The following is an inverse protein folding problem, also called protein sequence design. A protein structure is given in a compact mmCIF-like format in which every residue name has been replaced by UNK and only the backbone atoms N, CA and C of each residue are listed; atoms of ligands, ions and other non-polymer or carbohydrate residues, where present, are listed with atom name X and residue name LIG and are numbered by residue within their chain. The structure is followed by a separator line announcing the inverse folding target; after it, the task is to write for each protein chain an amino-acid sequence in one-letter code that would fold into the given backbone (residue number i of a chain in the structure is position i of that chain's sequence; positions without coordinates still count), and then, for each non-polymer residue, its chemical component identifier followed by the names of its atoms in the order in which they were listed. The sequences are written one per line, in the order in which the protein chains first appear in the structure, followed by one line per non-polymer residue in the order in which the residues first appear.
data_IF_912180481294
#
_entry.id   IF_912180481294
#
_cell.length_a   1.000
_cell.length_b   1.000
_cell.length_c   1.000
_cell.angle_alpha   90.00
_cell.angle_beta   90.00
_cell.angle_gamma   90.00
#
_symmetry.space_group_name_H-M   'P 1'
#
loop_
_entity.id
_entity.type
_entity.pdbx_description
1 polymer ?
#
# COMPACT_ATOMS: atom_id res chain seq x y z
N UNK A 1 25.82 -5.51 8.38
CA UNK A 1 24.50 -5.58 9.15
C UNK A 1 23.85 -4.42 9.50
N UNK A 2 23.01 -3.95 9.04
CA UNK A 2 22.58 -2.43 8.60
C UNK A 2 21.82 -1.90 10.35
N UNK A 3 22.14 -1.39 10.61
CA UNK A 3 21.67 -0.49 12.16
C UNK A 3 20.27 -0.11 11.30
N UNK A 4 19.09 -0.53 13.05
CA UNK A 4 17.65 -0.43 12.68
C UNK A 4 17.70 0.83 13.17
N UNK A 5 17.83 1.77 12.09
CA UNK A 5 17.21 3.73 12.00
C UNK A 5 16.11 3.38 11.12
N UNK A 6 15.67 4.36 12.05
CA UNK A 6 13.69 4.98 11.62
C UNK A 6 12.69 3.52 11.74
N UNK A 7 13.10 3.03 13.31
CA UNK A 7 11.76 2.70 13.62
C UNK A 7 11.05 3.59 14.09
N UNK A 8 9.49 3.47 14.06
CA UNK A 8 8.57 4.09 14.24
C UNK A 8 7.40 3.67 15.54
N UNK A 9 7.31 4.37 16.30
CA UNK A 9 6.21 3.42 17.42
C UNK A 9 5.66 4.73 17.92
N UNK A 10 4.13 4.42 17.81
CA UNK A 10 2.55 5.25 18.36
C UNK A 10 2.09 4.70 18.95
N UNK A 11 1.69 5.03 20.41
CA UNK A 11 0.51 4.82 21.45
C UNK A 11 -0.65 5.56 21.26
N UNK A 12 -1.52 5.74 20.73
CA UNK A 12 -3.09 6.32 21.07
C UNK A 12 -3.45 5.57 21.77
N UNK A 13 -4.04 6.33 22.96
CA UNK A 13 -5.32 5.72 23.93
C UNK A 13 -6.61 6.93 23.63
N UNK A 14 -7.86 7.08 24.12
CA UNK A 14 -8.76 7.63 23.56
C UNK A 14 -10.20 6.87 24.67
N UNK A 15 -10.73 7.84 25.07
CA UNK A 15 -12.08 7.84 25.99
C UNK A 15 -13.18 8.41 25.67
N UNK A 16 -14.54 7.75 24.98
CA UNK A 16 -15.71 8.20 24.75
C UNK A 16 -16.52 8.00 25.55
N UNK A 17 -17.70 9.10 26.09
CA UNK A 17 -18.79 8.78 26.65
C UNK A 17 -19.72 9.70 26.48
N UNK A 18 -20.75 9.00 26.24
CA UNK A 18 -22.19 8.99 25.66
C UNK A 18 -23.02 7.98 26.41
N UNK A 19 -24.31 8.91 27.10
CA UNK A 19 -25.25 8.44 27.73
C UNK A 19 -25.06 7.06 28.73
N UNK A 20 -23.86 7.91 29.64
CA UNK A 20 -23.50 6.57 31.03
C UNK A 20 -23.16 5.65 30.42
N UNK A 21 -22.45 5.51 28.77
CA UNK A 21 -21.79 4.08 28.41
C UNK A 21 -20.16 4.91 28.37
N UNK A 22 -18.86 4.85 28.84
CA UNK A 22 -17.55 5.00 28.13
C UNK A 22 -16.88 3.75 27.55
N UNK A 23 -16.92 4.16 26.56
CA UNK A 23 -15.68 3.20 25.64
C UNK A 23 -14.56 4.00 25.56
N UNK A 24 -14.06 2.84 25.76
CA UNK A 24 -12.19 3.45 25.99
C UNK A 24 -11.71 2.35 24.67
N UNK A 25 -10.53 2.55 24.65
CA UNK A 25 -9.75 1.97 23.73
C UNK A 25 -8.04 2.53 23.65
N UNK A 26 -7.03 1.67 22.92
CA UNK A 26 -5.90 1.54 22.84
C UNK A 26 -5.59 0.98 21.64
N UNK A 27 -4.80 1.92 20.85
CA UNK A 27 -3.92 1.54 19.58
C UNK A 27 -2.72 1.75 19.55
N UNK A 28 -2.10 0.13 19.20
CA UNK A 28 -0.68 0.80 18.93
C UNK A 28 -0.01 0.41 17.52
N UNK A 29 0.73 1.46 16.98
CA UNK A 29 1.38 0.80 15.67
C UNK A 29 2.87 0.75 16.20
N UNK A 30 3.77 -0.49 14.88
CA UNK A 30 5.16 -0.32 15.58
C UNK A 30 5.32 -0.86 13.62
N UNK A 31 6.57 0.11 13.60
CA UNK A 31 6.73 0.05 12.04
C UNK A 31 8.48 0.15 11.92
N UNK A 32 9.06 -0.92 11.64
CA UNK A 32 10.21 -0.82 11.60
C UNK A 32 11.30 -1.46 10.22
N UNK A 33 12.21 -1.06 9.72
CA UNK A 33 12.28 -1.29 7.91
C UNK A 33 13.50 -1.97 8.87
N UNK A 34 13.32 -3.67 7.60
CA UNK A 34 14.05 -4.72 7.86
C UNK A 34 14.50 -4.74 6.26
N UNK A 35 15.93 -5.21 6.45
CA UNK A 35 16.51 -4.51 5.13
C UNK A 35 16.92 -3.44 4.67
N UNK A 36 16.75 -3.11 3.40
CA UNK A 36 17.86 -2.15 2.66
C UNK A 36 15.86 -1.36 1.70
N UNK A 37 15.17 -2.58 1.53
CA UNK A 37 14.21 -2.65 0.74
C UNK A 37 12.56 -2.95 1.40
N UNK A 38 12.84 -3.37 2.54
CA UNK A 38 12.08 -4.16 3.79
C UNK A 38 10.84 -3.05 4.79
N UNK A 39 9.94 -3.61 5.09
CA UNK A 39 9.49 -2.84 5.89
C UNK A 39 8.35 -3.75 7.07
N UNK A 40 8.56 -4.12 8.16
CA UNK A 40 7.82 -4.70 9.07
C UNK A 40 7.42 -3.96 10.22
N UNK A 41 5.79 -4.23 10.14
CA UNK A 41 4.76 -3.23 10.65
C UNK A 41 3.80 -4.12 11.83
N UNK A 42 3.69 -3.35 13.06
CA UNK A 42 2.61 -4.17 13.91
C UNK A 42 1.38 -3.73 14.42
N UNK A 43 0.25 -3.62 14.32
CA UNK A 43 -1.03 -2.80 14.76
C UNK A 43 -1.83 -3.57 15.91
N UNK A 44 -1.83 -2.89 16.75
CA UNK A 44 -2.98 -3.79 17.87
C UNK A 44 -3.84 -2.30 17.82
N UNK A 45 -5.18 -3.03 18.51
CA UNK A 45 -6.31 -2.38 19.20
C UNK A 45 -6.57 -3.01 20.14
N UNK A 46 -7.03 -2.49 20.83
CA UNK A 46 -7.68 -3.34 22.29
C UNK A 46 -8.39 -2.46 22.63
N UNK A 47 -9.52 -2.59 23.91
CA UNK A 47 -10.67 -1.83 23.95
C UNK A 47 -11.60 -2.40 24.73
N UNK A 48 -12.99 -1.60 24.68
CA UNK A 48 -14.52 -1.71 25.10
C UNK A 48 -14.96 -2.35 23.95
N UNK A 49 -14.47 -2.70 22.52
CA UNK A 49 -15.16 -3.52 21.10
C UNK A 49 -14.02 -4.64 21.07
N UNK A 50 -14.15 -4.92 19.77
CA UNK A 50 -13.18 -6.17 19.35
C UNK A 50 -11.74 -6.15 19.36
N UNK A 51 -10.94 -6.87 20.03
CA UNK A 51 -9.53 -6.91 20.05
C UNK A 51 -9.05 -7.22 18.64
N UNK A 52 -8.04 -6.33 18.07
CA UNK A 52 -7.34 -7.15 16.99
C UNK A 52 -5.80 -6.63 16.88
N UNK A 53 -5.04 -7.80 16.07
CA UNK A 53 -3.48 -7.69 16.13
C UNK A 53 -3.26 -7.88 14.83
N UNK A 54 -2.50 -7.35 14.09
CA UNK A 54 -1.59 -7.37 12.65
C UNK A 54 -0.38 -7.12 12.22
N UNK A 55 0.10 -8.13 11.62
CA UNK A 55 1.86 -8.22 11.59
C UNK A 55 1.14 -7.90 9.96
N UNK A 56 2.13 -6.74 9.51
CA UNK A 56 2.55 -6.52 7.64
C UNK A 56 3.81 -6.75 7.67
N UNK A 57 4.31 -7.14 6.89
CA UNK A 57 5.42 -7.07 5.97
C UNK A 57 4.91 -6.33 4.53
N UNK A 58 5.98 -5.31 4.19
CA UNK A 58 6.31 -4.42 2.97
C UNK A 58 7.25 -4.57 2.54
N UNK A 59 6.78 -4.98 1.27
CA UNK A 59 9.22 -4.48 0.34
C UNK A 59 8.49 -4.59 -1.05
N UNK A 60 9.81 -3.09 -1.05
CA UNK A 60 9.88 -3.23 -2.44
C UNK A 60 10.94 -3.67 -3.02
N UNK A 61 10.62 -4.26 -4.46
CA UNK A 61 11.68 -5.10 -5.43
C UNK A 61 12.65 -4.33 -6.25
N UNK A 62 11.85 -3.14 -6.64
CA UNK A 62 12.70 -1.66 -7.40
C UNK A 62 11.83 -0.61 -7.40
N UNK A 63 12.15 0.53 -8.27
CA UNK A 63 11.00 1.59 -7.76
C UNK A 63 9.52 1.63 -8.10
N UNK A 64 9.64 0.76 -9.18
CA UNK A 64 8.31 0.44 -10.06
C UNK A 64 6.98 -0.57 -9.04
N UNK A 65 7.96 -1.22 -8.36
CA UNK A 65 7.48 -2.69 -7.74
C UNK A 65 7.76 -2.90 -6.34
N UNK A 66 6.11 -2.95 -5.86
CA UNK A 66 6.21 -3.29 -4.63
C UNK A 66 4.88 -4.60 -4.06
N UNK A 67 5.29 -5.10 -3.08
CA UNK A 67 4.24 -6.16 -2.60
C UNK A 67 3.98 -5.87 -0.99
N UNK A 68 3.13 -6.14 -0.61
CA UNK A 68 2.44 -6.04 1.31
C UNK A 68 2.01 -7.49 1.40
N UNK A 69 2.37 -8.05 2.00
CA UNK A 69 1.18 -8.67 3.35
C UNK A 69 1.15 -8.73 4.22
N UNK A 70 -0.18 -8.89 5.03
CA UNK A 70 -0.61 -8.48 6.49
C UNK A 70 -1.36 -10.00 6.71
N UNK A 71 -0.71 -10.06 7.77
CA UNK A 71 -2.04 -11.12 8.21
C UNK A 71 -2.23 -10.68 10.10
N UNK A 72 -3.56 -10.83 10.52
CA UNK A 72 -4.44 -10.08 11.39
C UNK A 72 -5.15 -11.53 12.05
N UNK A 73 -5.44 -10.95 13.21
CA UNK A 73 -6.40 -11.92 13.88
C UNK A 73 -7.61 -10.44 14.83
N UNK A 74 -8.65 -10.91 14.54
CA UNK A 74 -9.58 -9.81 15.51
C UNK A 74 -10.73 -10.91 15.66
N UNK A 75 -11.20 -10.72 17.42
CA UNK A 75 -11.86 -11.76 17.92
C UNK A 75 -11.67 -13.02 17.38
N UNK A 76 -10.80 -13.50 17.42
CA UNK A 76 -10.47 -15.18 17.03
C UNK A 76 -10.73 -15.25 15.61
N UNK A 77 -11.12 -14.21 14.67
CA UNK A 77 -11.21 -14.95 13.12
C UNK A 77 -9.45 -14.27 12.86
N UNK A 78 -9.14 -14.97 11.99
CA UNK A 78 -7.74 -14.72 11.03
C UNK A 78 -7.86 -13.89 10.26
N UNK A 79 -7.38 -13.28 9.73
CA UNK A 79 -7.26 -12.18 8.34
C UNK A 79 -6.28 -12.36 7.83
N UNK A 80 -6.13 -12.23 6.45
CA UNK A 80 -4.69 -12.34 5.57
C UNK A 80 -4.93 -11.20 4.15
N UNK A 81 -4.40 -10.26 4.04
CA UNK A 81 -4.33 -9.96 2.87
C UNK A 81 -3.15 -9.52 2.16
N UNK A 82 -3.23 -9.26 0.96
CA UNK A 82 -1.86 -9.59 -0.03
C UNK A 82 -2.30 -8.54 -0.79
N UNK A 83 -1.22 -7.64 -1.10
CA UNK A 83 -1.22 -6.40 -2.59
C UNK A 83 0.50 -7.16 -3.51
N UNK A 84 0.12 -6.70 -4.53
CA UNK A 84 1.46 -6.51 -5.20
C UNK A 84 0.94 -5.37 -6.56
N UNK A 85 1.75 -4.71 -6.67
CA UNK A 85 1.83 -3.31 -7.71
C UNK A 85 3.03 -3.08 -8.36
N UNK A 86 2.68 -2.69 -10.01
CA UNK A 86 3.75 -2.89 -10.70
C UNK A 86 3.36 -1.61 -11.41
N UNK A 87 4.17 -0.54 -11.76
CA UNK A 87 4.30 0.69 -12.56
C UNK A 87 4.93 0.87 -13.84
N UNK A 88 3.87 -0.07 -14.48
CA UNK A 88 4.97 -0.10 -16.12
C UNK A 88 4.68 0.79 -17.03
N UNK A 89 5.85 0.92 -17.98
CA UNK A 89 5.94 2.41 -18.89
C UNK A 89 4.69 2.40 -19.40
N UNK A 90 3.76 1.27 -19.56
CA UNK A 90 2.44 1.34 -20.48
C UNK A 90 1.33 1.30 -19.39
N UNK A 91 1.36 0.87 -18.25
CA UNK A 91 0.21 0.44 -17.86
C UNK A 91 1.02 0.69 -16.39
N UNK A 92 -0.19 0.44 -15.28
CA UNK A 92 0.14 0.04 -13.80
C UNK A 92 -0.67 -0.89 -13.61
N UNK A 93 -0.42 -2.11 -12.74
CA UNK A 93 -0.94 -3.44 -12.36
C UNK A 93 -1.30 -3.20 -10.58
N UNK A 94 -2.53 -3.42 -10.36
CA UNK A 94 -2.43 -3.89 -9.10
C UNK A 94 -3.23 -5.05 -8.79
N UNK A 95 -2.56 -6.34 -7.99
CA UNK A 95 -3.34 -7.29 -7.84
C UNK A 95 -3.41 -7.44 -6.10
N UNK A 96 -4.86 -8.17 -5.71
CA UNK A 96 -5.29 -7.76 -4.18
C UNK A 96 -5.52 -8.72 -4.24
N UNK A 97 -5.62 -10.41 -3.08
CA UNK A 97 -5.68 -11.05 -2.29
C UNK A 97 -6.50 -10.82 -0.90
N UNK A 98 -7.50 -10.92 -0.43
CA UNK A 98 -7.85 -11.29 0.85
C UNK A 98 -8.41 -12.18 1.57
N UNK A 99 -8.65 -12.50 2.59
CA UNK A 99 -9.29 -13.56 3.39
C UNK A 99 -9.58 -13.13 4.79
N UNK A 100 -10.67 -13.27 4.90
CA UNK A 100 -11.22 -12.90 6.27
C UNK A 100 -12.17 -14.46 6.74
N UNK A 101 -11.76 -14.85 8.04
CA UNK A 101 -12.34 -16.13 8.48
C UNK A 101 -14.01 -15.95 8.58
N UNK A 102 -14.33 -16.58 8.47
CA UNK A 102 -16.04 -16.43 8.49
C UNK A 102 -16.69 -15.54 7.81
N UNK A 103 -15.25 -14.67 6.92
CA UNK A 103 -16.37 -13.70 6.29
C UNK A 103 -16.80 -13.82 4.84
N UNK A 104 -15.29 -13.86 4.24
CA UNK A 104 -15.44 -13.63 3.11
C UNK A 104 -13.90 -14.29 2.34
N UNK A 105 -13.77 -14.17 1.00
CA UNK A 105 -12.72 -14.61 0.31
C UNK A 105 -12.72 -13.78 -0.75
N UNK A 106 -11.80 -12.63 -1.21
CA UNK A 106 -11.35 -12.15 -2.51
C UNK A 106 -10.04 -11.79 -3.57
N UNK A 107 -10.33 -11.63 -4.52
CA UNK A 107 -9.19 -11.91 -5.65
C UNK A 107 -9.64 -10.49 -6.44
N UNK A 108 -8.41 -9.66 -6.30
CA UNK A 108 -8.78 -8.32 -7.86
C UNK A 108 -7.36 -7.80 -8.20
N UNK A 109 -8.11 -7.68 -9.58
CA UNK A 109 -7.20 -7.01 -10.40
C UNK A 109 -7.52 -5.90 -10.91
N UNK A 110 -6.94 -4.69 -11.19
CA UNK A 110 -6.77 -3.66 -11.71
C UNK A 110 -5.79 -2.70 -12.38
N UNK A 111 -6.19 -2.21 -13.36
CA UNK A 111 -5.02 -2.45 -14.50
C UNK A 111 -5.14 -0.62 -14.78
N UNK A 112 -4.58 0.46 -15.26
CA UNK A 112 -4.94 1.59 -15.51
C UNK A 112 -3.85 2.00 -16.23
N UNK A 113 -4.25 2.48 -17.49
CA UNK A 113 -3.33 2.92 -18.68
C UNK A 113 -3.93 4.26 -19.35
N UNK A 114 -3.38 4.66 -20.20
CA UNK A 114 -4.18 5.75 -20.98
C UNK A 114 -3.55 5.52 -22.85
N UNK A 115 -4.52 5.37 -24.01
CA UNK A 115 -4.45 5.06 -25.01
C UNK A 115 -4.53 6.41 -26.39
N UNK A 116 -3.33 7.07 -26.72
CA UNK A 116 -3.56 8.35 -27.78
C UNK A 116 -4.02 7.52 -29.27
N UNK A 117 -5.05 7.88 -30.12
CA UNK A 117 -5.18 7.70 -31.11
C UNK A 117 -5.09 9.17 -32.09
N UNK A 118 -4.60 8.94 -33.48
CA UNK A 118 -4.44 9.89 -34.31
C UNK A 118 -4.92 9.12 -35.62
N UNK A 119 -4.86 10.15 -36.84
CA UNK A 119 -4.92 9.71 -37.93
C UNK A 119 -3.61 9.18 -38.67
N UNK A 120 -2.53 10.02 -37.74
CA UNK A 120 -0.82 9.34 -38.35
C UNK A 120 -0.68 8.05 -37.79
N UNK A 121 -1.18 7.38 -36.25
CA UNK A 121 -0.81 6.67 -35.36
C UNK A 121 -1.53 6.58 -34.36
N UNK A 122 -0.84 5.57 -33.52
CA UNK A 122 -1.27 5.26 -31.94
C UNK A 122 -0.35 5.30 -30.52
N UNK A 123 -0.38 6.06 -29.89
CA UNK A 123 0.42 5.95 -28.51
C UNK A 123 -0.49 5.09 -27.38
N UNK A 124 0.38 4.21 -26.55
CA UNK A 124 0.09 3.86 -25.30
C UNK A 124 0.83 4.40 -24.03
N UNK A 125 0.50 5.03 -23.17
CA UNK A 125 1.11 5.19 -22.08
C UNK A 125 0.37 5.39 -20.69
N UNK A 126 1.49 5.70 -19.72
CA UNK A 126 0.53 5.10 -18.02
C UNK A 126 -0.11 5.97 -18.17
N UNK A 127 -1.32 6.38 -17.63
CA UNK A 127 -2.32 7.52 -16.52
C UNK A 127 -1.02 8.32 -15.92
N UNK A 128 -0.68 9.38 -15.86
CA UNK A 128 0.59 9.78 -15.07
C UNK A 128 -0.79 10.19 -13.89
N UNK A 129 -0.57 10.27 -12.49
CA UNK A 129 -0.90 10.63 -11.46
C UNK A 129 -1.83 11.93 -11.74
N UNK A 130 -3.63 12.27 -11.29
CA UNK A 130 -3.73 12.80 -11.44
C UNK A 130 -3.64 13.99 -10.27
N UNK A 131 -2.45 14.87 -10.01
CA UNK A 131 -2.19 15.52 -8.74
C UNK A 131 -1.16 16.19 -8.53
N UNK A 132 -0.21 16.16 -9.64
CA UNK A 132 1.10 16.78 -9.39
C UNK A 132 1.49 17.85 -10.35
N UNK A 133 1.59 18.76 -10.07
CA UNK A 133 2.03 20.21 -10.46
C UNK A 133 3.24 19.67 -11.84
N UNK A 134 2.77 20.46 -12.20
CA UNK A 134 3.55 20.23 -13.99
C UNK A 134 4.30 21.03 -14.20
N UNK A 135 5.65 20.62 -14.12
CA UNK A 135 6.87 21.30 -15.09
C UNK A 135 7.48 20.82 -16.43
N UNK A 136 6.83 21.76 -17.09
CA UNK A 136 6.96 21.38 -18.54
C UNK A 136 8.23 22.00 -18.97
N UNK A 137 9.14 20.84 -19.53
CA UNK A 137 10.31 21.12 -20.27
C UNK A 137 9.90 20.75 -21.07
N UNK A 138 10.25 21.76 -21.84
CA UNK A 138 10.13 21.81 -23.64
C UNK A 138 11.40 20.75 -24.36
N UNK A 139 11.68 20.16 -24.46
CA UNK A 139 12.96 19.33 -25.36
C UNK A 139 11.78 18.96 -26.41
N UNK A 140 12.46 20.16 -27.46
CA UNK A 140 12.15 20.14 -28.66
C UNK A 140 13.21 18.91 -29.47
N UNK A 141 12.63 17.67 -30.30
CA UNK A 141 12.83 17.08 -31.17
C UNK A 141 13.91 15.75 -30.54
N UNK A 142 13.64 14.92 -30.13
CA UNK A 142 14.37 13.90 -30.56
C UNK A 142 13.12 12.58 -30.48
N UNK A 143 13.00 11.96 -31.07
CA UNK A 143 12.70 10.78 -31.40
C UNK A 143 13.70 9.43 -30.86
N UNK A 144 13.06 8.77 -30.09
CA UNK A 144 13.39 7.47 -29.49
C UNK A 144 14.83 7.10 -28.64
N UNK A 145 14.69 6.87 -27.69
CA UNK A 145 15.66 5.82 -26.82
C UNK A 145 15.11 5.23 -25.73
N UNK A 146 14.67 3.82 -25.81
CA UNK A 146 15.34 3.02 -24.69
C UNK A 146 16.01 3.32 -23.77
N UNK A 147 16.50 2.88 -22.81
CA UNK A 147 16.90 3.48 -21.37
C UNK A 147 17.11 3.74 -20.01
N UNK A 148 16.37 3.20 -19.15
CA UNK A 148 17.63 2.44 -18.51
C UNK A 148 18.22 3.51 -17.63
N UNK A 149 18.05 3.83 -16.40
CA UNK A 149 18.29 4.14 -15.07
C UNK A 149 17.72 4.01 -13.74
#
# INVERSE_FOLDING_TARGET
MGSIRNMSVSLTGYRYEYDNRADKGMYISLSMPWGDNSTVSYNGNYGSGTDSSQVGYFSRVDDATHYQLNIGTSDKHTSVDGYYSHDGSLAQVDLSANYHEGQYTSAGLSLQGGATLTTHGGALHRTQNMGGTRLLIDADGVAGCSGGR
#
